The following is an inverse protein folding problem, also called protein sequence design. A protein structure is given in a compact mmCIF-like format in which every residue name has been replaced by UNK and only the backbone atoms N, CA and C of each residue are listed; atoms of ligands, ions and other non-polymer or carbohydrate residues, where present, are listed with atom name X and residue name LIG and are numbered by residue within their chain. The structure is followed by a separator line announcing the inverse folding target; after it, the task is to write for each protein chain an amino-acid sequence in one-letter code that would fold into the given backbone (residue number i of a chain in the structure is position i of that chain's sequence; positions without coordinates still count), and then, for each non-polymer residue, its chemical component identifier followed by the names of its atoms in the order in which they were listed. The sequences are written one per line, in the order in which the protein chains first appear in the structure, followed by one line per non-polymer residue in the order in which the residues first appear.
data_IF_613957766270
#
_entry.id   IF_613957766270
#
_cell.length_a   1.000
_cell.length_b   1.000
_cell.length_c   1.000
_cell.angle_alpha   90.00
_cell.angle_beta   90.00
_cell.angle_gamma   90.00
#
_symmetry.space_group_name_H-M   'P 1'
#
loop_
_entity.id
_entity.type
_entity.pdbx_description
1 polymer ?
#
# COMPACT_ATOMS: atom_id res chain seq x y z
N UNK A 1 -39.48 -48.51 35.87
CA UNK A 1 -38.80 -47.74 35.02
C UNK A 1 -38.99 -47.89 33.72
N UNK A 2 -40.08 -47.25 32.70
CA UNK A 2 -40.88 -47.29 31.76
C UNK A 2 -39.91 -47.36 30.47
N UNK A 3 -39.47 -48.70 29.96
CA UNK A 3 -38.67 -48.78 28.26
C UNK A 3 -38.25 -47.59 27.48
N UNK A 4 -39.71 -46.92 27.40
CA UNK A 4 -40.09 -45.73 26.40
C UNK A 4 -39.22 -44.55 26.95
N UNK A 5 -39.08 -44.25 27.71
CA UNK A 5 -38.16 -43.23 28.75
C UNK A 5 -36.79 -43.41 28.40
N UNK A 6 -36.12 -44.98 28.60
CA UNK A 6 -34.63 -45.06 28.27
C UNK A 6 -34.79 -44.91 26.57
N UNK A 7 -35.65 -45.19 25.98
CA UNK A 7 -35.06 -44.95 24.38
C UNK A 7 -35.51 -43.93 24.25
N UNK A 8 -36.19 -42.69 24.14
CA UNK A 8 -36.45 -41.55 24.22
C UNK A 8 -35.03 -40.79 25.08
N UNK A 9 -34.72 -41.06 25.82
CA UNK A 9 -33.29 -40.42 26.61
C UNK A 9 -32.45 -40.59 25.70
N UNK A 10 -31.95 -41.93 24.77
CA UNK A 10 -30.67 -42.47 24.31
C UNK A 10 -31.17 -42.17 22.87
N UNK A 11 -32.44 -42.01 22.41
CA UNK A 11 -32.30 -41.14 21.38
C UNK A 11 -32.04 -39.45 21.03
N UNK A 12 -32.44 -38.96 22.15
CA UNK A 12 -31.73 -37.46 22.07
C UNK A 12 -30.32 -37.51 22.33
N UNK A 13 -29.28 -38.34 22.92
CA UNK A 13 -27.70 -38.07 22.83
C UNK A 13 -27.30 -38.30 21.74
N UNK A 14 -28.61 -39.79 20.78
CA UNK A 14 -27.44 -39.79 19.32
C UNK A 14 -27.83 -38.45 18.69
N UNK A 15 -28.93 -37.98 18.66
CA UNK A 15 -29.41 -36.49 18.05
C UNK A 15 -28.35 -35.20 18.55
N UNK A 16 -28.04 -35.38 19.38
CA UNK A 16 -27.36 -34.46 19.76
C UNK A 16 -25.39 -34.98 20.06
N UNK A 17 -25.15 -35.75 19.68
CA UNK A 17 -24.13 -36.29 19.30
C UNK A 17 -23.62 -35.75 17.78
N UNK A 18 -24.84 -36.36 16.78
CA UNK A 18 -25.47 -36.26 15.35
C UNK A 18 -24.90 -34.63 14.75
N UNK A 19 -25.46 -33.57 15.48
CA UNK A 19 -25.50 -32.59 15.59
C UNK A 19 -23.97 -31.75 15.82
N UNK A 20 -23.31 -32.27 17.17
CA UNK A 20 -22.56 -31.96 17.33
C UNK A 20 -20.83 -32.02 16.34
N UNK A 21 -20.84 -33.14 15.76
CA UNK A 21 -20.48 -34.15 14.89
C UNK A 21 -20.32 -32.90 13.29
N UNK A 22 -21.65 -32.81 13.06
CA UNK A 22 -22.07 -31.92 11.76
C UNK A 22 -21.42 -31.08 11.74
N UNK A 23 -21.66 -30.25 13.50
CA UNK A 23 -20.76 -28.57 13.39
C UNK A 23 -19.30 -28.83 13.73
N UNK A 24 -18.80 -29.92 14.36
CA UNK A 24 -17.00 -30.12 13.95
C UNK A 24 -16.45 -30.22 12.48
N UNK A 25 -17.65 -31.01 11.68
CA UNK A 25 -17.25 -31.37 10.22
C UNK A 25 -17.07 -30.26 9.45
N UNK A 26 -18.68 -29.05 9.73
CA UNK A 26 -18.56 -27.72 9.15
C UNK A 26 -17.76 -26.98 9.42
N UNK A 27 -17.35 -26.34 10.76
CA UNK A 27 -16.35 -25.51 11.47
C UNK A 27 -14.66 -26.28 11.14
N UNK A 28 -14.78 -27.59 10.77
CA UNK A 28 -12.92 -28.10 10.20
C UNK A 28 -12.87 -27.38 8.75
N UNK A 29 -14.30 -27.83 8.45
CA UNK A 29 -14.09 -27.88 6.35
C UNK A 29 -13.82 -25.65 6.51
N UNK A 30 -15.05 -25.07 6.89
CA UNK A 30 -14.57 -23.73 7.19
C UNK A 30 -13.00 -23.35 7.45
N UNK A 31 -12.43 -23.91 8.21
CA UNK A 31 -11.11 -23.71 8.87
C UNK A 31 -9.80 -24.23 7.66
N UNK A 32 -10.20 -24.97 6.70
CA UNK A 32 -9.35 -25.49 5.44
C UNK A 32 -9.66 -24.91 4.62
N UNK A 33 -9.99 -23.74 4.50
CA UNK A 33 -10.09 -23.01 3.28
C UNK A 33 -8.39 -22.43 2.36
N UNK A 34 -8.26 -23.25 1.22
CA UNK A 34 -6.90 -23.58 0.98
C UNK A 34 -6.61 -22.11 1.34
N UNK A 35 -5.40 -21.75 2.45
CA UNK A 35 -4.26 -20.67 1.63
C UNK A 35 -4.10 -20.54 -0.17
N UNK A 36 -3.84 -19.48 -0.57
CA UNK A 36 -3.22 -18.99 -1.89
C UNK A 36 -1.45 -19.73 -1.47
N UNK A 37 -1.70 -21.15 -1.94
CA UNK A 37 -0.27 -22.05 -2.05
C UNK A 37 0.66 -20.92 -3.05
N UNK A 38 -0.20 -19.86 -4.13
CA UNK A 38 1.10 -19.58 -4.84
C UNK A 38 1.25 -17.93 -4.14
N UNK A 39 2.81 -17.53 -3.83
CA UNK A 39 3.47 -16.31 -3.66
C UNK A 39 2.71 -15.42 -4.89
N UNK A 40 2.25 -14.16 -4.29
CA UNK A 40 1.78 -12.98 -4.83
C UNK A 40 2.93 -12.51 -5.98
N UNK A 41 2.51 -12.64 -7.79
CA UNK A 41 3.50 -12.45 -8.09
C UNK A 41 3.60 -10.16 -7.87
N UNK A 42 4.97 -10.19 -7.41
CA UNK A 42 5.55 -8.88 -7.26
C UNK A 42 5.46 -7.68 -8.44
N UNK A 43 4.99 -6.54 -8.00
CA UNK A 43 4.98 -5.84 -10.06
C UNK A 43 6.10 -4.72 -9.43
N UNK A 44 6.36 -4.13 -10.57
CA UNK A 44 7.88 -2.99 -10.12
C UNK A 44 6.72 -2.22 -11.06
N UNK A 45 6.46 -0.56 -10.00
CA UNK A 45 6.00 0.59 -10.41
C UNK A 45 7.41 1.63 -9.88
N UNK A 46 6.63 2.44 -11.07
CA UNK A 46 7.81 3.81 -10.98
C UNK A 46 6.94 4.64 -10.48
N UNK A 47 7.13 5.84 -9.82
CA UNK A 47 6.46 6.93 -9.22
C UNK A 47 7.55 8.11 -9.12
N UNK A 48 6.29 9.09 -9.18
CA UNK A 48 6.61 10.48 -8.74
C UNK A 48 7.39 11.09 -7.39
N UNK A 49 7.09 9.89 -6.27
CA UNK A 49 7.84 10.60 -5.39
C UNK A 49 9.15 10.90 -5.86
N UNK A 50 9.41 12.32 -5.32
CA UNK A 50 10.85 12.53 -5.39
C UNK A 50 11.04 12.49 -6.93
N UNK A 51 12.50 12.58 -7.10
CA UNK A 51 13.17 12.06 -8.73
C UNK A 51 13.28 10.34 -8.89
N UNK A 52 12.03 10.86 -9.25
CA UNK A 52 11.32 9.26 -10.39
C UNK A 52 11.52 7.84 -9.67
N UNK A 53 11.50 7.77 -8.71
CA UNK A 53 12.00 6.37 -7.57
C UNK A 53 11.02 5.40 -7.92
N UNK A 54 11.95 4.37 -8.18
CA UNK A 54 11.34 2.71 -8.38
C UNK A 54 10.79 2.38 -6.82
N UNK A 55 9.97 1.54 -7.17
CA UNK A 55 9.47 0.69 -5.91
C UNK A 55 8.70 -0.49 -6.14
N UNK A 56 9.23 -1.52 -5.55
CA UNK A 56 7.93 -2.84 -5.60
C UNK A 56 6.60 -2.97 -4.97
N UNK A 57 5.89 -3.11 -5.74
CA UNK A 57 4.13 -2.98 -5.02
C UNK A 57 3.62 -4.61 -5.17
N UNK A 58 2.53 -4.90 -4.58
CA UNK A 58 1.96 -6.17 -4.52
C UNK A 58 1.00 -5.65 -5.75
N UNK A 59 0.62 -6.68 -6.28
CA UNK A 59 -0.43 -7.15 -7.89
C UNK A 59 -1.74 -6.84 -7.22
N UNK A 60 -2.07 -7.10 -5.95
CA UNK A 60 -3.41 -6.99 -5.33
C UNK A 60 -3.48 -6.56 -4.08
N UNK A 61 -4.79 -6.51 -3.49
CA UNK A 61 -4.92 -6.30 -2.59
C UNK A 61 -5.59 -6.90 -1.72
N UNK A 62 -4.62 -7.14 -0.39
CA UNK A 62 -5.45 -8.46 0.54
C UNK A 62 -6.29 -7.83 1.66
N UNK A 63 -6.90 -8.92 2.64
CA UNK A 63 -7.49 -8.27 3.72
C UNK A 63 -6.51 -7.80 5.02
N UNK A 64 -6.60 -7.30 5.33
CA UNK A 64 -5.72 -6.01 6.87
C UNK A 64 -4.67 -7.06 7.64
N UNK A 65 -6.18 -8.27 7.70
CA UNK A 65 -6.01 -9.34 9.32
C UNK A 65 -4.75 -10.56 8.23
N UNK A 66 -4.92 -10.54 6.96
CA UNK A 66 -3.77 -11.53 6.94
C UNK A 66 -2.07 -11.03 6.87
N UNK A 67 -2.13 -11.47 8.28
CA UNK A 67 -0.30 -11.43 8.89
C UNK A 67 0.84 -12.55 8.27
N UNK A 68 -0.08 -13.34 7.73
CA UNK A 68 1.17 -14.08 6.76
C UNK A 68 1.64 -13.82 5.64
N UNK A 69 0.81 -13.25 4.95
CA UNK A 69 1.05 -12.14 3.68
C UNK A 69 2.39 -11.62 3.74
N UNK A 70 1.83 -10.46 4.93
CA UNK A 70 3.35 -10.04 5.40
C UNK A 70 4.31 -10.64 5.54
N UNK A 71 4.48 -11.57 6.12
CA UNK A 71 5.73 -11.91 6.83
C UNK A 71 6.27 -12.89 5.45
N UNK A 72 5.48 -13.16 4.47
CA UNK A 72 5.98 -13.58 3.31
C UNK A 72 6.89 -12.79 2.22
N UNK A 73 5.88 -11.31 2.83
CA UNK A 73 6.39 -10.11 2.14
C UNK A 73 8.00 -9.76 2.11
N UNK A 74 7.89 -9.75 3.81
CA UNK A 74 9.24 -9.43 4.58
C UNK A 74 9.98 -10.37 4.16
N UNK A 75 9.94 -11.77 4.21
CA UNK A 75 10.92 -13.00 4.04
C UNK A 75 11.29 -12.73 2.36
N UNK A 76 10.74 -12.32 1.80
CA UNK A 76 10.87 -12.19 0.05
C UNK A 76 11.52 -11.17 -0.41
N UNK A 77 11.47 -9.83 0.50
CA UNK A 77 11.80 -8.25 0.30
C UNK A 77 12.51 -7.96 1.79
N UNK A 78 13.21 -8.46 2.49
CA UNK A 78 14.01 -7.77 3.66
C UNK A 78 14.62 -7.28 3.08
N UNK A 79 15.48 -5.94 4.09
CA UNK A 79 16.19 -5.13 3.78
C UNK A 79 17.28 -5.42 3.79
N UNK A 80 17.89 -5.07 2.98
CA UNK A 80 19.68 -5.16 1.89
C UNK A 80 19.42 -6.41 1.58
N UNK A 81 18.53 -6.86 0.75
CA UNK A 81 18.07 -7.97 0.04
C UNK A 81 18.37 -7.26 -1.41
N UNK A 82 19.17 -7.96 -2.84
CA UNK A 82 19.10 -7.87 -4.11
C UNK A 82 17.90 -7.79 -4.61
N UNK A 83 17.37 -7.04 -5.25
CA UNK A 83 15.93 -7.75 -6.54
C UNK A 83 16.38 -6.77 -8.02
N UNK A 84 16.08 -7.61 -8.78
CA UNK A 84 16.11 -7.01 -10.48
C UNK A 84 14.97 -6.55 -10.40
N UNK A 85 14.82 -5.01 -10.89
CA UNK A 85 13.95 -3.95 -11.20
C UNK A 85 14.55 -4.34 -12.91
N UNK A 86 12.90 -4.12 -13.64
CA UNK A 86 13.06 -3.63 -14.97
C UNK A 86 13.08 -2.10 -14.96
N UNK A 87 14.45 -1.56 -16.14
CA UNK A 87 14.26 -0.51 -16.76
C UNK A 87 13.33 0.18 -17.22
N UNK A 88 12.07 0.78 -17.16
CA UNK A 88 11.49 1.20 -17.80
C UNK A 88 12.71 2.94 -18.73
N UNK A 89 12.85 2.57 -19.98
CA UNK A 89 13.53 3.43 -20.73
C UNK A 89 12.38 4.44 -21.24
N UNK A 90 12.16 5.83 -20.27
CA UNK A 90 12.09 6.89 -21.10
C UNK A 90 11.99 6.97 -22.75
N UNK A 91 10.76 7.18 -23.25
CA UNK A 91 10.46 7.22 -24.46
C UNK A 91 10.98 8.19 -24.49
N UNK A 92 12.73 8.12 -25.11
CA UNK A 92 13.29 9.29 -25.40
C UNK A 92 12.11 9.57 -26.53
N UNK A 93 12.33 11.66 -25.84
CA UNK A 93 11.51 11.87 -26.78
C UNK A 93 11.90 12.33 -28.74
N UNK A 94 11.38 11.93 -29.60
CA UNK A 94 12.01 11.92 -30.86
C UNK A 94 12.84 12.69 -30.94
N UNK A 95 14.13 13.50 -30.95
CA UNK A 95 14.43 14.83 -31.44
C UNK A 95 13.98 14.52 -33.08
N UNK A 96 13.25 15.81 -32.90
CA UNK A 96 12.25 15.86 -34.77
C UNK A 96 14.13 16.23 -36.14
N UNK A 97 14.27 15.51 -36.32
CA UNK A 97 15.65 15.25 -37.68
C UNK A 97 15.20 16.55 -37.98
N UNK A 98 15.31 17.34 -38.57
CA UNK A 98 15.23 18.74 -39.35
C UNK A 98 15.05 18.19 -41.26
N UNK A 99 14.00 18.32 -41.51
CA UNK A 99 13.20 18.17 -42.60
C UNK A 99 14.60 19.10 -43.62
N UNK A 100 14.84 18.04 -44.41
CA UNK A 100 15.71 18.42 -45.31
C UNK A 100 15.13 17.68 -46.25
N UNK A 101 14.74 17.87 -47.48
CA UNK A 101 15.08 17.76 -49.02
C UNK A 101 14.24 16.00 -49.45
N UNK A 102 13.12 16.42 -50.52
CA UNK A 102 13.20 16.01 -51.99
C UNK A 102 12.54 14.32 -51.84
N UNK A 103 11.13 15.20 -52.31
CA UNK A 103 10.57 13.67 -53.01
C UNK A 103 11.24 13.09 -54.34
N UNK A 104 11.48 11.98 -55.00
CA UNK A 104 11.04 11.73 -56.10
C UNK A 104 11.09 9.65 -55.98
N UNK A 105 10.13 9.38 -56.93
CA UNK A 105 9.55 8.51 -56.98
C UNK A 105 10.08 6.86 -56.87
N UNK A 106 9.03 5.97 -56.98
CA UNK A 106 9.27 4.45 -57.23
C UNK A 106 8.54 3.28 -56.36
N UNK A 107 8.08 2.80 -57.62
CA UNK A 107 6.94 1.24 -57.35
C UNK A 107 7.67 0.33 -56.58
N UNK A 108 6.69 -0.33 -56.59
CA UNK A 108 6.53 -2.23 -56.78
C UNK A 108 6.63 -3.10 -55.37
N UNK A 109 6.15 -3.58 -54.57
CA UNK A 109 5.62 -4.56 -54.07
C UNK A 109 6.20 -5.55 -53.18
N UNK A 110 5.94 -5.99 -51.95
CA UNK A 110 6.62 -6.85 -51.03
C UNK A 110 5.74 -7.67 -50.36
N UNK A 111 5.30 -8.71 -50.60
CA UNK A 111 5.05 -9.38 -49.89
C UNK A 111 6.06 -10.49 -49.04
N UNK A 112 5.67 -9.83 -47.45
CA UNK A 112 6.87 -10.41 -46.96
C UNK A 112 6.10 -10.54 -45.26
N UNK A 113 5.93 -11.96 -44.87
CA UNK A 113 5.79 -12.12 -43.29
C UNK A 113 6.84 -11.65 -42.43
N UNK A 114 6.42 -10.67 -41.76
CA UNK A 114 7.51 -10.17 -41.08
C UNK A 114 7.53 -11.21 -39.88
N UNK A 115 8.09 -11.72 -39.42
CA UNK A 115 8.29 -12.27 -38.38
C UNK A 115 8.10 -11.46 -37.07
N UNK A 116 7.20 -12.06 -35.77
CA UNK A 116 7.26 -10.91 -34.83
C UNK A 116 8.47 -10.54 -34.15
N UNK A 117 8.83 -8.93 -33.82
CA UNK A 117 9.81 -8.48 -33.41
C UNK A 117 10.00 -9.13 -31.96
N UNK A 118 11.39 -9.65 -31.79
CA UNK A 118 11.38 -10.26 -30.59
C UNK A 118 11.43 -8.97 -29.30
N UNK A 119 10.69 -9.16 -28.28
CA UNK A 119 10.32 -8.76 -27.05
C UNK A 119 11.51 -8.53 -27.11
N UNK A 120 12.44 -6.80 -27.31
CA UNK A 120 13.38 -6.35 -26.40
C UNK A 120 13.55 -6.60 -24.88
N UNK A 121 14.44 -7.23 -24.39
CA UNK A 121 14.45 -7.38 -23.32
C UNK A 121 14.78 -6.67 -22.46
N UNK A 122 13.52 -5.95 -21.48
CA UNK A 122 13.72 -4.97 -20.76
C UNK A 122 15.34 -5.16 -19.95
N UNK A 123 15.72 -3.88 -19.92
CA UNK A 123 17.31 -4.08 -19.05
C UNK A 123 16.64 -3.89 -17.83
N UNK A 124 17.39 -4.86 -16.76
CA UNK A 124 17.03 -5.21 -15.45
C UNK A 124 18.28 -4.94 -14.80
N UNK A 125 17.77 -3.81 -13.59
CA UNK A 125 19.26 -3.04 -12.88
C UNK A 125 18.63 -3.61 -11.15
N UNK A 126 20.10 -4.25 -10.65
CA UNK A 126 20.16 -4.65 -9.84
C UNK A 126 19.67 -3.83 -8.34
N UNK A 127 18.73 -3.62 -7.98
CA UNK A 127 18.78 -2.16 -6.70
C UNK A 127 18.34 -3.56 -5.10
N UNK A 128 19.12 -2.92 -3.96
CA UNK A 128 19.07 -3.19 -2.94
C UNK A 128 18.06 -2.31 -2.06
N UNK A 129 16.66 -3.54 -1.79
CA UNK A 129 15.78 -3.48 -0.75
C UNK A 129 16.54 -2.65 0.25
N UNK A 130 15.95 -0.97 0.84
CA UNK A 130 16.08 -0.29 2.14
C UNK A 130 14.94 -0.75 2.81
N UNK A 131 13.46 -0.51 2.77
CA UNK A 131 12.40 -0.53 3.38
C UNK A 131 11.44 -1.79 3.10
N UNK A 132 10.32 -2.35 3.50
CA UNK A 132 9.69 -2.27 3.34
C UNK A 132 8.07 -1.82 4.32
N UNK A 133 7.04 -1.71 3.69
CA UNK A 133 5.74 -1.09 4.49
C UNK A 133 5.09 -1.60 3.82
N UNK A 134 3.79 -1.48 4.85
CA UNK A 134 2.32 -1.67 4.08
C UNK A 134 1.58 -0.89 3.87
N UNK A 135 0.51 -0.47 3.02
CA UNK A 135 -0.18 0.80 2.83
C UNK A 135 -1.75 0.17 2.88
N UNK A 136 -2.91 1.28 3.27
CA UNK A 136 -4.13 0.73 3.12
C UNK A 136 -4.52 1.19 1.63
N UNK A 137 -5.07 0.30 1.33
CA UNK A 137 -6.39 1.05 -0.01
C UNK A 137 -7.06 1.17 -0.52
N UNK A 138 -8.25 0.02 0.61
CA UNK A 138 -9.76 0.24 0.86
C UNK A 138 -9.82 0.27 2.09
N UNK A 139 -11.30 1.12 2.44
CA UNK A 139 -11.84 0.87 3.82
C UNK A 139 -13.18 0.67 3.54
N UNK A 140 -13.79 -0.46 4.16
CA UNK A 140 -14.96 -1.03 4.52
C UNK A 140 -15.91 -1.78 3.11
N UNK A 141 -16.10 -2.62 3.05
CA UNK A 141 -16.59 -3.65 4.31
C UNK A 141 -15.08 -4.51 4.92
N UNK A 142 -14.35 -4.61 4.06
CA UNK A 142 -12.73 -5.45 4.35
C UNK A 142 -11.79 -3.84 4.35
N UNK A 143 -11.17 -3.76 5.56
CA UNK A 143 -9.91 -3.38 5.05
C UNK A 143 -9.08 -3.66 4.36
N UNK A 144 -8.44 -3.49 3.07
CA UNK A 144 -7.20 -3.80 2.30
C UNK A 144 -6.06 -3.46 1.82
N UNK A 145 -5.47 -3.64 2.27
CA UNK A 145 -3.49 -3.70 2.47
C UNK A 145 -3.15 -4.07 0.72
N UNK A 146 -1.79 -3.10 0.71
CA UNK A 146 -1.19 -3.06 -0.45
C UNK A 146 0.51 -3.23 0.24
N UNK A 147 1.70 -4.01 -0.23
CA UNK A 147 2.83 -4.00 0.85
C UNK A 147 3.53 -3.40 -0.47
N UNK A 148 4.70 -2.45 -0.05
CA UNK A 148 5.79 -1.65 -0.89
C UNK A 148 7.04 -2.27 -0.38
N UNK A 149 8.18 -2.01 -1.19
CA UNK A 149 9.47 -1.87 -0.73
C UNK A 149 10.30 -1.03 -1.60
N UNK A 150 11.43 -0.38 -0.94
CA UNK A 150 12.35 0.60 -1.71
C UNK A 150 13.17 0.59 -1.22
N UNK A 151 13.89 0.91 -2.32
CA UNK A 151 15.33 0.69 -2.99
C UNK A 151 16.42 2.21 -2.04
N UNK A 152 17.67 1.41 -1.83
CA UNK A 152 18.83 2.22 -0.90
C UNK A 152 18.98 3.51 -1.44
N UNK A 153 19.90 2.86 -2.89
CA UNK A 153 20.08 4.56 -4.09
C UNK A 153 19.03 5.38 -3.86
N UNK A 154 17.92 5.51 -3.43
CA UNK A 154 16.64 6.50 -3.43
C UNK A 154 16.18 6.60 -2.25
N UNK A 155 16.85 5.71 -1.16
CA UNK A 155 16.54 6.32 0.44
C UNK A 155 17.01 7.77 0.82
N UNK A 156 15.87 8.57 1.48
CA UNK A 156 15.77 9.54 1.75
C UNK A 156 16.19 10.90 0.79
N UNK A 157 16.17 9.93 -0.44
CA UNK A 157 16.39 11.02 -1.59
C UNK A 157 15.46 12.46 -2.18
N UNK A 158 14.11 12.03 -1.58
CA UNK A 158 12.76 13.23 -1.00
C UNK A 158 12.93 14.16 -0.03
N UNK A 159 14.11 14.24 0.57
CA UNK A 159 14.14 15.05 1.64
C UNK A 159 15.24 15.98 1.15
N UNK A 160 15.12 17.85 1.89
CA UNK A 160 13.75 17.99 2.86
C UNK A 160 12.60 18.26 2.18
N UNK A 161 11.47 17.76 2.66
CA UNK A 161 10.26 18.13 1.57
C UNK A 161 9.27 19.69 2.88
N UNK A 162 9.11 20.47 2.51
CA UNK A 162 8.42 21.34 2.76
C UNK A 162 6.72 21.88 2.33
N UNK A 163 6.06 21.07 3.02
CA UNK A 163 4.34 21.65 2.21
C UNK A 163 3.77 22.58 3.34
N UNK A 164 2.97 23.10 2.33
CA UNK A 164 1.86 24.05 2.85
C UNK A 164 0.80 23.11 2.62
N UNK A 165 0.10 22.72 3.86
CA UNK A 165 -1.03 22.27 4.21
C UNK A 165 -2.32 22.74 5.09
N UNK A 166 -3.32 22.50 4.28
CA UNK A 166 -4.28 22.79 5.26
C UNK A 166 -4.64 21.62 5.96
N UNK A 167 -4.85 21.88 7.42
CA UNK A 167 -4.68 20.74 8.33
C UNK A 167 -5.87 21.18 9.44
N UNK A 168 -7.21 20.80 9.60
CA UNK A 168 -7.82 20.85 10.73
C UNK A 168 -6.59 21.15 11.93
N UNK A 169 -6.77 22.05 13.04
CA UNK A 169 -6.39 22.05 14.40
C UNK A 169 -5.29 22.97 14.00
N UNK A 170 -5.27 24.14 13.36
CA UNK A 170 -4.76 25.07 12.91
C UNK A 170 -3.08 25.14 11.87
N UNK A 171 -3.16 23.80 11.58
CA UNK A 171 -1.79 23.41 10.67
C UNK A 171 -2.19 23.96 9.32
N UNK A 172 -0.97 24.66 9.15
CA UNK A 172 -1.19 25.64 8.23
C UNK A 172 0.40 24.93 7.00
N UNK A 173 1.86 24.61 7.54
CA UNK A 173 2.95 24.36 6.79
C UNK A 173 2.72 22.88 7.81
N UNK A 174 3.91 21.99 6.71
CA UNK A 174 4.98 21.14 7.24
C UNK A 174 6.27 20.36 6.91
N UNK A 175 6.92 20.28 7.55
CA UNK A 175 8.46 20.02 7.25
C UNK A 175 8.68 18.17 7.70
N UNK A 176 9.14 18.03 6.47
CA UNK A 176 9.58 16.44 6.60
C UNK A 176 11.18 16.30 5.97
N UNK A 177 11.47 15.48 7.66
CA UNK A 177 13.24 15.23 7.01
C UNK A 177 13.66 13.83 6.88
N UNK A 178 14.56 13.79 6.85
CA UNK A 178 15.49 12.39 7.21
C UNK A 178 15.07 11.45 8.67
N UNK A 179 14.91 12.05 9.33
CA UNK A 179 14.25 11.99 11.17
C UNK A 179 13.46 12.23 11.64
N UNK A 180 13.12 13.06 11.20
CA UNK A 180 11.61 13.63 11.49
C UNK A 180 10.20 14.73 10.45
N UNK A 181 8.87 15.03 11.33
CA UNK A 181 8.15 15.60 10.71
C UNK A 181 7.56 16.14 11.88
N UNK A 182 7.48 17.64 10.85
CA UNK A 182 6.75 19.04 12.06
C UNK A 182 6.11 19.98 11.38
N UNK A 183 4.94 19.65 12.19
CA UNK A 183 3.80 20.75 11.74
C UNK A 183 4.02 22.03 12.50
N UNK A 184 3.40 23.38 11.83
CA UNK A 184 3.00 24.75 12.00
C UNK A 184 2.04 25.28 11.90
N UNK A 185 1.70 26.04 12.70
CA UNK A 185 0.90 27.11 12.40
C UNK A 185 0.74 28.28 11.46
N UNK A 186 0.68 29.12 10.71
CA UNK A 186 0.22 30.33 9.92
C UNK A 186 1.72 31.23 10.47
N UNK A 187 1.98 31.48 11.52
CA UNK A 187 2.66 32.43 12.37
C UNK A 187 4.00 31.31 11.98
N UNK A 188 4.35 30.16 12.19
CA UNK A 188 5.54 29.22 12.02
C UNK A 188 5.36 28.65 13.38
N UNK A 189 4.94 28.97 14.24
CA UNK A 189 5.00 28.42 15.10
C UNK A 189 4.84 26.69 15.25
N UNK A 190 5.79 26.45 15.85
CA UNK A 190 5.51 24.63 16.05
C UNK A 190 4.45 23.99 16.80
N UNK A 191 3.69 23.79 16.17
CA UNK A 191 2.19 23.22 16.89
C UNK A 191 2.32 21.48 17.37
N UNK A 192 3.13 20.56 16.80
CA UNK A 192 3.60 19.28 16.41
C UNK A 192 4.38 18.79 15.70
N UNK A 193 4.95 17.45 16.61
CA UNK A 193 6.14 16.49 16.01
C UNK A 193 6.31 15.50 16.32
N UNK A 194 6.57 14.67 15.17
CA UNK A 194 7.07 12.94 15.50
C UNK A 194 8.55 13.25 14.57
N UNK A 195 9.32 12.08 15.26
CA UNK A 195 9.94 10.95 14.20
C UNK A 195 9.29 10.09 13.82
N UNK A 196 10.23 9.76 12.95
CA UNK A 196 9.58 8.60 11.79
C UNK A 196 9.34 7.22 12.67
N UNK A 197 10.09 6.79 13.57
CA UNK A 197 9.97 5.81 14.30
C UNK A 197 8.90 5.76 15.18
N UNK A 198 8.53 6.51 15.54
CA UNK A 198 6.98 7.08 16.24
C UNK A 198 5.58 7.64 15.87
N UNK A 199 5.96 7.59 14.65
CA UNK A 199 4.71 8.11 13.68
C UNK A 199 3.95 6.69 13.12
N UNK A 200 2.78 6.66 14.02
CA UNK A 200 1.90 5.96 13.62
C UNK A 200 0.88 6.45 12.82
N UNK A 201 0.25 6.16 11.86
CA UNK A 201 -0.45 7.00 10.83
C UNK A 201 -1.91 5.96 10.40
N UNK A 202 -2.81 6.48 10.01
CA UNK A 202 -3.98 5.61 9.18
C UNK A 202 -4.66 6.66 8.40
N UNK A 203 -4.18 5.98 7.37
CA UNK A 203 -5.30 6.62 5.82
C UNK A 203 -6.48 6.13 5.45
N UNK A 204 -7.53 7.35 6.17
CA UNK A 204 -9.14 6.82 5.57
C UNK A 204 -9.53 8.03 4.87
N UNK A 205 -10.73 8.48 5.31
CA UNK A 205 -11.09 9.70 4.66
C UNK A 205 -10.03 10.86 4.26
N UNK A 206 -9.94 10.72 5.94
CA UNK A 206 -8.60 11.75 6.57
C UNK A 206 -7.34 11.29 6.54
N UNK A 207 -6.22 11.64 6.31
CA UNK A 207 -4.76 11.47 7.37
C UNK A 207 -4.38 11.70 8.53
N UNK A 208 -4.51 10.83 9.29
CA UNK A 208 -4.42 11.22 10.47
C UNK A 208 -2.81 10.77 10.73
N UNK A 209 -2.32 11.55 11.55
CA UNK A 209 -0.83 11.66 12.15
C UNK A 209 -0.84 11.16 13.80
N UNK A 210 0.29 10.28 14.33
CA UNK A 210 0.06 9.93 15.69
C UNK A 210 1.46 10.29 15.94
N UNK A 211 1.68 10.93 16.97
CA UNK A 211 3.45 10.65 17.58
C UNK A 211 3.44 10.40 19.10
N UNK A 212 2.47 9.26 19.46
CA UNK A 212 2.57 8.81 20.50
C UNK A 212 1.61 9.22 21.85
N UNK A 213 1.11 10.73 21.54
CA UNK A 213 0.69 11.72 22.39
C UNK A 213 -0.84 12.52 22.10
N UNK A 214 0.04 13.13 21.03
CA UNK A 214 -1.44 14.05 20.22
C UNK A 214 -1.28 13.52 19.06
N UNK A 215 -2.29 14.05 18.21
CA UNK A 215 -2.71 13.63 16.99
C UNK A 215 -2.77 15.02 16.15
N UNK A 216 -2.92 15.17 15.00
CA UNK A 216 -3.00 15.95 13.94
C UNK A 216 -3.12 15.58 12.72
N UNK A 217 -4.53 16.31 11.71
CA UNK A 217 -5.46 15.61 11.05
C UNK A 217 -5.20 16.88 9.39
N UNK A 218 -4.48 15.74 8.64
CA UNK A 218 -4.43 16.71 7.16
C UNK A 218 -5.69 16.29 6.27
N UNK A 219 -6.44 17.12 6.07
CA UNK A 219 -7.91 17.35 4.75
C UNK A 219 -7.17 17.47 3.43
N UNK A 220 -6.26 17.96 3.47
CA UNK A 220 -5.68 18.56 1.93
C UNK A 220 -5.80 17.53 0.37
N UNK A 221 -6.14 17.68 -0.15
CA UNK A 221 -6.35 16.83 -1.29
C UNK A 221 -4.88 17.32 -2.03
N UNK A 222 -4.51 18.00 -2.27
CA UNK A 222 -3.35 18.82 -3.06
C UNK A 222 -1.93 17.92 -3.04
N UNK A 223 -2.02 18.46 -1.63
CA UNK A 223 -0.66 17.55 -0.94
C UNK A 223 -0.49 16.29 -0.38
N UNK A 224 -1.75 15.97 0.09
CA UNK A 224 -2.03 14.43 0.63
C UNK A 224 -1.24 13.06 -0.17
N UNK A 225 -1.78 13.07 -0.76
CA UNK A 225 -1.11 11.96 -1.87
C UNK A 225 0.35 11.77 -1.83
N UNK A 226 1.25 12.87 -1.85
CA UNK A 226 3.26 12.87 -1.11
C UNK A 226 3.38 12.44 0.43
N UNK A 227 2.71 13.48 1.43
CA UNK A 227 2.23 13.13 2.51
C UNK A 227 2.02 11.51 2.92
N UNK A 228 1.26 10.89 2.31
CA UNK A 228 0.75 9.83 2.58
C UNK A 228 1.41 8.99 1.96
N UNK A 229 2.23 9.06 0.70
CA UNK A 229 3.32 8.39 -0.12
C UNK A 229 4.38 8.14 1.46
N UNK A 230 5.05 9.26 1.92
CA UNK A 230 6.35 9.12 2.65
C UNK A 230 5.76 8.95 3.73
N UNK A 231 4.80 8.84 4.38
CA UNK A 231 4.04 8.45 6.04
C UNK A 231 3.88 6.87 5.74
N UNK A 232 3.90 6.18 4.42
CA UNK A 232 3.88 5.12 4.26
C UNK A 232 5.31 4.28 3.87
N UNK A 233 5.74 5.33 3.57
CA UNK A 233 7.25 4.82 3.45
C UNK A 233 7.81 4.79 4.43
N UNK A 234 8.21 5.64 5.57
CA UNK A 234 8.87 6.25 6.59
C UNK A 234 7.95 5.91 8.15
N UNK A 235 6.69 5.50 8.09
CA UNK A 235 5.99 5.63 9.34
C UNK A 235 5.18 4.48 9.64
N UNK A 236 4.60 4.29 10.62
CA UNK A 236 3.62 2.71 10.72
C UNK A 236 2.51 2.84 10.82
N UNK A 237 1.99 2.25 9.83
CA UNK A 237 0.26 2.00 9.43
C UNK A 237 -0.34 1.06 10.55
N UNK A 238 -0.93 1.44 11.35
CA UNK A 238 -2.15 0.71 12.27
C UNK A 238 -3.66 1.83 12.40
N UNK A 239 -4.30 0.83 11.93
CA UNK A 239 -6.00 0.65 11.97
C UNK A 239 -6.12 1.51 13.56
N UNK A 240 -6.15 3.00 13.26
CA UNK A 240 -6.61 3.79 14.65
C UNK A 240 -8.35 3.39 14.48
N UNK A 241 -8.57 2.52 15.14
CA UNK A 241 -10.21 2.24 14.94
C UNK A 241 -11.03 3.61 15.18
N UNK A 242 -11.10 3.74 14.16
CA UNK A 242 -12.22 5.36 13.64
C UNK A 242 -13.54 5.54 15.60
N UNK A 243 -12.00 6.67 15.61
CA UNK A 243 -12.79 7.51 17.19
C UNK A 243 -13.65 8.35 16.26
N UNK A 244 -14.84 7.89 16.27
CA UNK A 244 -16.10 9.29 16.21
C UNK A 244 -15.20 10.41 16.23
N UNK A 245 -15.08 11.36 14.78
CA UNK A 245 -14.64 12.64 14.90
C UNK A 245 -15.21 13.28 16.32
N UNK A 246 -14.93 14.36 16.44
CA UNK A 246 -15.47 15.20 17.47
C UNK A 246 -16.55 15.46 17.03
N UNK A 247 -17.64 15.16 17.84
CA UNK A 247 -18.92 15.43 17.09
C UNK A 247 -19.06 17.25 16.83
N UNK A 248 -19.34 17.27 15.69
CA UNK A 248 -19.59 18.88 15.15
C UNK A 248 -20.72 19.11 16.21
N UNK A 249 -20.33 20.25 17.34
CA UNK A 249 -21.13 20.97 18.16
C UNK A 249 -22.23 21.64 17.05
N UNK A 250 -23.67 21.35 16.74
CA UNK A 250 -24.44 21.80 15.86
C UNK A 250 -24.47 22.82 16.04
N UNK A 251 -24.21 24.00 16.41
CA UNK A 251 -24.19 25.31 16.14
C UNK A 251 -25.52 25.85 16.03
N UNK A 252 -26.73 25.30 16.22
CA UNK A 252 -28.37 26.01 16.24
C UNK A 252 -28.33 27.76 16.56
N UNK A 253 -28.09 28.35 15.62
CA UNK A 253 -28.83 29.83 15.95
C UNK A 253 -30.25 29.59 16.35
#
# INVERSE_FOLDING_TARGET
MNQDELFGGLLAIFVLAAIAIGAIVVFGDLSIRPRPKRLPLWQYTHRVIGRDQPFVTSSGSFPANEQRLWELWVESHKPGKLVAVPVEEHPSTPVAAPAEGDTDSGDETGADGSPAKPAEQAETRQLRVSRVSRELRSVYPLALVGFNAYFEDYEKSEFPVGLIVRGSDGVAMMTLTADDVVAFDERGRRLWSSRWERLIFSNAHDLLLYNGHTQIRIDDEDQRDLVEALVVKYGRLEQMHFLPGPLRRDTED
#
